data_IF_479104127130
#
_entry.id   IF_479104127130
#
_cell.length_a   1.000
_cell.length_b   1.000
_cell.length_c   1.000
_cell.angle_alpha   90.00
_cell.angle_beta   90.00
_cell.angle_gamma   90.00
#
_symmetry.space_group_name_H-M   'P 1'
#
loop_
_entity.id
_entity.type
_entity.pdbx_description
1 polymer ?
#
# COMPACT_ATOMS: atom_id res chain seq x y z
N UNK A 1 4.93 -26.46 -28.21
CA UNK A 1 4.07 -25.14 -29.06
C UNK A 1 5.09 -24.71 -30.12
N UNK A 2 4.62 -24.35 -31.29
CA UNK A 2 5.30 -23.66 -32.60
C UNK A 2 5.09 -22.52 -32.71
N UNK A 3 6.04 -21.64 -32.53
CA UNK A 3 6.09 -20.23 -32.84
C UNK A 3 5.19 -19.79 -33.22
N UNK A 4 4.80 -20.21 -34.82
CA UNK A 4 3.66 -19.85 -36.10
C UNK A 4 2.41 -20.49 -35.54
N UNK A 5 2.31 -21.08 -34.77
CA UNK A 5 0.81 -21.52 -33.95
C UNK A 5 0.17 -20.33 -32.78
N UNK A 6 1.35 -20.25 -32.00
CA UNK A 6 1.33 -18.99 -31.07
C UNK A 6 0.86 -17.54 -31.65
N UNK A 7 1.80 -17.31 -32.68
CA UNK A 7 1.36 -16.29 -34.30
C UNK A 7 -0.43 -16.18 -34.37
N UNK A 8 0.11 -17.28 -35.05
CA UNK A 8 -2.00 -17.50 -35.63
C UNK A 8 -3.06 -17.05 -34.49
N UNK A 9 -2.81 -17.55 -32.83
CA UNK A 9 -3.74 -17.42 -32.24
C UNK A 9 -4.05 -16.22 -31.36
N UNK A 10 -2.73 -15.37 -31.51
CA UNK A 10 -2.51 -13.84 -31.48
C UNK A 10 -3.47 -13.50 -32.05
N UNK A 11 -3.25 -13.19 -33.53
CA UNK A 11 -4.04 -12.63 -34.66
C UNK A 11 -5.41 -12.73 -34.65
N UNK A 12 -5.52 -14.07 -34.31
CA UNK A 12 -6.92 -14.81 -34.22
C UNK A 12 -7.99 -14.16 -32.99
N UNK A 13 -7.34 -13.25 -31.58
CA UNK A 13 -7.93 -12.75 -30.62
C UNK A 13 -7.82 -11.89 -31.10
N UNK A 14 -6.95 -10.82 -31.44
CA UNK A 14 -6.77 -9.48 -32.24
C UNK A 14 -8.20 -9.40 -32.83
N UNK A 15 -8.42 -10.22 -33.98
CA UNK A 15 -9.30 -9.94 -35.30
C UNK A 15 -10.97 -10.37 -34.21
N UNK A 16 -10.99 -11.39 -33.53
CA UNK A 16 -12.14 -11.36 -32.81
C UNK A 16 -12.59 -10.37 -31.91
N UNK A 17 -11.34 -9.79 -30.87
CA UNK A 17 -11.54 -8.51 -30.32
C UNK A 17 -12.69 -7.39 -31.22
N UNK A 18 -11.75 -6.73 -32.19
CA UNK A 18 -12.45 -5.83 -33.17
C UNK A 18 -13.77 -5.92 -33.72
N UNK A 19 -14.27 -7.60 -34.14
CA UNK A 19 -15.50 -7.64 -34.44
C UNK A 19 -16.47 -7.65 -33.51
N UNK A 20 -15.98 -8.00 -31.93
CA UNK A 20 -16.86 -7.50 -30.94
C UNK A 20 -16.99 -6.03 -30.64
N UNK A 21 -16.29 -5.46 -30.39
CA UNK A 21 -16.06 -3.77 -30.92
C UNK A 21 -16.83 -3.30 -31.55
N UNK A 22 -16.87 -4.10 -33.09
CA UNK A 22 -18.02 -3.55 -34.63
C UNK A 22 -19.09 -4.18 -34.32
N UNK A 23 -19.61 -4.94 -33.66
CA UNK A 23 -20.06 -5.71 -33.41
C UNK A 23 -21.61 -5.63 -32.25
N UNK A 24 -21.08 -6.18 -31.30
CA UNK A 24 -21.66 -6.63 -30.11
C UNK A 24 -21.59 -4.62 -29.40
N UNK A 25 -20.26 -4.52 -28.63
CA UNK A 25 -20.09 -3.04 -28.77
C UNK A 25 -21.23 -2.18 -29.53
N UNK A 26 -20.64 -2.10 -30.76
CA UNK A 26 -21.55 -0.60 -31.03
C UNK A 26 -22.84 -0.83 -31.34
N UNK A 27 -24.08 -1.87 -31.44
CA UNK A 27 -24.79 -2.25 -31.41
C UNK A 27 -25.48 -1.66 -29.97
N UNK A 28 -24.69 -1.63 -29.04
CA UNK A 28 -25.06 -1.49 -27.51
C UNK A 28 -24.62 0.50 -27.65
N UNK A 29 -23.53 1.18 -28.12
CA UNK A 29 -23.41 2.07 -27.85
C UNK A 29 -23.98 3.42 -28.87
N UNK A 30 -24.37 2.15 -30.09
CA UNK A 30 -25.87 3.12 -30.86
C UNK A 30 -26.50 3.89 -30.74
N UNK A 31 -27.40 2.64 -29.40
CA UNK A 31 -28.49 2.87 -28.62
C UNK A 31 -27.87 4.23 -27.29
N UNK A 32 -26.99 3.47 -26.60
CA UNK A 32 -26.69 4.26 -25.34
C UNK A 32 -24.97 4.54 -25.30
N UNK A 33 -24.77 5.92 -25.29
CA UNK A 33 -23.39 6.44 -26.14
C UNK A 33 -22.77 6.28 -24.52
N UNK A 34 -21.05 6.26 -25.19
CA UNK A 34 -20.13 6.15 -23.87
C UNK A 34 -20.59 7.41 -23.12
N UNK A 35 -20.31 7.23 -21.64
CA UNK A 35 -19.96 8.54 -21.04
C UNK A 35 -18.74 9.45 -21.07
N UNK A 36 -17.99 8.90 -21.63
CA UNK A 36 -16.58 9.62 -22.52
C UNK A 36 -16.31 8.86 -23.46
N UNK A 37 -15.27 9.86 -24.46
CA UNK A 37 -14.64 9.41 -25.35
C UNK A 37 -13.42 8.82 -24.56
N UNK A 38 -12.84 8.97 -23.99
CA UNK A 38 -11.61 8.23 -22.79
C UNK A 38 -11.73 7.94 -21.70
N UNK A 39 -11.67 6.40 -21.44
CA UNK A 39 -11.34 6.69 -20.04
C UNK A 39 -9.82 6.18 -19.40
N UNK A 40 -9.73 6.97 -18.21
CA UNK A 40 -8.66 7.26 -17.65
C UNK A 40 -8.50 7.52 -16.21
N UNK A 41 -7.31 6.51 -15.84
CA UNK A 41 -7.14 6.40 -14.37
C UNK A 41 -6.48 7.53 -13.69
N UNK A 42 -6.26 7.90 -12.61
CA UNK A 42 -5.84 8.84 -11.57
C UNK A 42 -4.26 9.05 -11.94
N UNK A 43 -3.60 8.13 -12.71
CA UNK A 43 -2.92 8.47 -13.15
C UNK A 43 -2.56 9.10 -14.56
N UNK A 44 -4.05 9.07 -14.78
CA UNK A 44 -3.97 9.71 -16.50
C UNK A 44 -3.10 9.35 -17.75
N UNK A 45 -3.44 7.48 -17.34
CA UNK A 45 -3.48 6.43 -18.39
C UNK A 45 -4.40 6.39 -18.95
N UNK A 46 -4.78 5.80 -20.03
CA UNK A 46 -5.93 5.63 -20.78
C UNK A 46 -6.32 3.81 -20.89
N UNK A 47 -7.61 3.95 -20.33
CA UNK A 47 -8.11 2.42 -19.57
C UNK A 47 -8.74 2.11 -20.86
N UNK A 48 -8.32 0.74 -21.45
CA UNK A 48 -8.94 0.11 -22.95
C UNK A 48 -10.11 -0.42 -22.43
N UNK A 49 -11.06 -0.50 -22.65
CA UNK A 49 -12.77 -1.18 -22.56
C UNK A 49 -12.57 -2.58 -22.54
N UNK A 50 -11.31 -3.47 -23.08
CA UNK A 50 -10.82 -4.94 -22.36
C UNK A 50 -9.17 -4.91 -22.85
N UNK A 51 -8.77 -5.48 -22.19
CA UNK A 51 -7.49 -6.60 -22.42
C UNK A 51 -7.55 -7.53 -22.44
N UNK A 52 -6.98 -8.13 -23.49
CA UNK A 52 -6.40 -9.66 -24.40
C UNK A 52 -5.26 -10.28 -23.65
N UNK A 53 -4.70 -11.09 -23.79
CA UNK A 53 -3.92 -11.87 -24.53
C UNK A 53 -2.40 -10.78 -25.14
N UNK A 54 -3.21 -10.16 -26.33
CA UNK A 54 -2.63 -9.22 -27.75
C UNK A 54 -1.56 -7.91 -26.87
N UNK A 55 -2.57 -7.44 -25.84
CA UNK A 55 -1.73 -6.10 -24.61
C UNK A 55 -0.76 -6.78 -24.14
N UNK A 56 -0.49 -7.71 -24.03
CA UNK A 56 0.35 -8.25 -23.15
C UNK A 56 1.85 -8.68 -24.00
N UNK A 57 1.73 -8.71 -25.22
CA UNK A 57 2.45 -9.79 -26.46
C UNK A 57 4.12 -9.46 -26.31
N UNK A 58 4.25 -8.41 -25.96
CA UNK A 58 5.94 -7.92 -25.88
C UNK A 58 6.10 -8.20 -23.93
N UNK A 59 5.59 -8.50 -23.58
CA UNK A 59 5.56 -8.86 -22.16
C UNK A 59 6.58 -10.48 -22.18
N UNK A 60 8.08 -10.72 -21.76
CA UNK A 60 9.02 -11.40 -21.46
C UNK A 60 9.07 -11.93 -19.86
N UNK A 61 8.23 -12.82 -19.73
CA UNK A 61 8.14 -13.78 -18.53
C UNK A 61 9.11 -13.86 -17.48
N UNK A 62 9.94 -14.38 -18.15
CA UNK A 62 11.68 -14.26 -17.31
C UNK A 62 12.22 -12.76 -16.91
N UNK A 63 11.92 -12.15 -17.34
CA UNK A 63 12.26 -10.50 -17.45
C UNK A 63 11.57 -9.56 -16.58
N UNK A 64 10.36 -9.79 -16.86
CA UNK A 64 9.22 -8.15 -16.51
C UNK A 64 8.49 -9.13 -15.07
N UNK A 65 7.88 -10.15 -15.45
CA UNK A 65 7.04 -11.34 -14.12
C UNK A 65 8.26 -11.78 -13.34
N UNK A 66 8.98 -13.15 -14.07
CA UNK A 66 9.55 -14.04 -13.14
C UNK A 66 8.78 -15.09 -11.82
N UNK A 67 9.53 -15.23 -10.88
CA UNK A 67 9.25 -15.64 -9.71
C UNK A 67 9.53 -15.22 -8.46
N UNK A 68 7.80 -14.66 -7.41
CA UNK A 68 8.46 -14.41 -6.59
C UNK A 68 9.77 -14.86 -5.61
N UNK A 69 10.44 -13.87 -4.87
CA UNK A 69 11.32 -14.11 -4.16
C UNK A 69 12.97 -13.85 -4.80
N UNK A 70 12.79 -13.60 -6.47
CA UNK A 70 13.73 -13.80 -7.08
C UNK A 70 13.39 -12.14 -8.03
N UNK A 71 14.28 -11.94 -9.07
CA UNK A 71 14.58 -10.29 -9.79
C UNK A 71 13.28 -10.85 -10.42
N UNK A 72 12.92 -10.02 -11.19
CA UNK A 72 12.41 -8.39 -11.22
C UNK A 72 11.59 -8.11 -9.80
N UNK A 73 10.97 -9.13 -9.26
CA UNK A 73 10.07 -9.53 -7.71
C UNK A 73 9.38 -8.53 -7.90
N UNK A 74 8.42 -8.90 -9.00
CA UNK A 74 7.34 -7.97 -9.56
C UNK A 74 6.18 -8.73 -8.74
N UNK A 75 6.46 -9.96 -8.77
CA UNK A 75 5.36 -11.31 -8.23
C UNK A 75 5.72 -11.05 -6.52
N UNK A 76 6.49 -10.21 -5.67
CA UNK A 76 6.67 -10.11 -4.54
C UNK A 76 7.82 -10.69 -4.08
N UNK A 77 8.43 -9.78 -3.14
CA UNK A 77 10.09 -10.03 -2.23
C UNK A 77 10.24 -11.42 -1.92
N UNK A 78 9.14 -12.04 -1.32
CA UNK A 78 9.27 -13.18 -0.52
C UNK A 78 9.15 -14.16 -1.33
N UNK A 79 9.29 -15.64 -1.13
CA UNK A 79 9.10 -16.96 -2.57
C UNK A 79 7.67 -17.46 -1.80
N UNK A 80 7.45 -17.22 -0.36
CA UNK A 80 6.52 -17.57 0.08
C UNK A 80 5.29 -16.85 0.35
N UNK A 81 5.01 -15.64 0.43
CA UNK A 81 4.78 -14.44 0.72
C UNK A 81 3.59 -14.61 2.24
N UNK A 82 2.78 -14.80 1.63
CA UNK A 82 1.64 -14.54 2.91
C UNK A 82 1.01 -15.95 3.10
N UNK A 83 1.51 -16.90 2.66
CA UNK A 83 1.49 -18.55 2.31
C UNK A 83 2.53 -18.61 3.60
N UNK A 84 3.40 -17.96 3.86
CA UNK A 84 4.37 -18.37 4.98
C UNK A 84 4.30 -17.43 5.72
N UNK A 85 4.27 -16.21 6.27
CA UNK A 85 3.98 -15.40 7.07
C UNK A 85 2.81 -13.79 6.03
N UNK A 86 1.84 -13.26 6.78
CA UNK A 86 1.10 -12.81 6.85
C UNK A 86 2.06 -11.37 6.88
N UNK A 87 1.59 -10.14 6.48
CA UNK A 87 1.54 -8.82 6.48
C UNK A 87 1.38 -8.35 8.01
N UNK A 88 2.59 -7.13 8.09
CA UNK A 88 1.94 -7.00 9.58
C UNK A 88 1.34 -6.35 9.79
N UNK A 89 0.33 -6.16 10.44
CA UNK A 89 -0.81 -5.51 11.13
C UNK A 89 -0.18 -4.53 11.94
N UNK A 90 0.01 -3.22 11.34
CA UNK A 90 1.03 -2.04 12.32
C UNK A 90 -0.46 -0.71 12.08
N UNK A 91 -0.93 -0.80 13.03
CA UNK A 91 -1.76 0.59 12.92
C UNK A 91 -0.92 1.63 13.40
N UNK A 92 -1.33 2.81 13.13
CA UNK A 92 -0.55 4.11 13.15
C UNK A 92 -1.33 4.89 14.30
N UNK A 93 -0.81 5.01 15.62
CA UNK A 93 -1.57 5.27 16.47
C UNK A 93 -0.07 6.22 17.96
N UNK A 94 -1.12 7.32 18.18
CA UNK A 94 -0.11 8.41 19.23
C UNK A 94 -1.15 9.03 19.38
N UNK A 95 -1.56 9.68 20.62
CA UNK A 95 -2.53 11.03 21.18
C UNK A 95 -2.19 11.28 22.57
N UNK A 96 -1.96 12.54 23.14
CA UNK A 96 -1.56 12.85 24.27
C UNK A 96 -0.45 12.45 24.98
N UNK A 97 -0.49 12.06 25.91
CA UNK A 97 0.66 11.56 26.74
C UNK A 97 1.36 10.61 26.57
N UNK A 98 2.47 9.74 26.75
CA UNK A 98 2.95 8.60 26.12
C UNK A 98 2.37 7.31 27.11
N UNK A 99 1.76 7.47 28.44
CA UNK A 99 0.80 6.48 29.02
C UNK A 99 -0.60 6.36 28.12
N UNK A 100 -1.18 7.75 28.47
CA UNK A 100 -2.60 7.67 27.03
C UNK A 100 -2.35 6.38 25.95
N UNK A 101 -1.19 7.04 25.03
CA UNK A 101 -0.95 5.73 24.23
C UNK A 101 -0.35 4.93 24.18
N UNK A 102 0.51 4.39 25.37
CA UNK A 102 0.37 3.07 25.68
C UNK A 102 -0.93 2.05 25.82
N UNK A 103 -1.81 3.05 26.85
CA UNK A 103 -2.81 2.32 27.02
C UNK A 103 -3.22 1.35 25.49
N UNK A 104 -3.55 2.45 24.58
CA UNK A 104 -4.01 2.44 22.65
C UNK A 104 -2.87 1.28 22.40
N UNK A 105 -1.64 1.34 22.41
CA UNK A 105 -1.00 0.43 22.01
C UNK A 105 -0.88 -0.75 22.64
N UNK A 106 -1.32 -1.05 23.86
CA UNK A 106 -1.59 -2.86 24.85
C UNK A 106 -3.08 -2.83 23.96
N UNK A 107 -3.99 -2.30 23.75
CA UNK A 107 -5.33 -2.46 23.39
C UNK A 107 -5.31 -3.08 22.14
N UNK A 108 -4.59 -2.18 21.28
CA UNK A 108 -4.58 -3.17 19.88
C UNK A 108 -3.77 -4.33 19.27
N UNK A 109 -2.59 -4.26 20.71
CA UNK A 109 -1.95 -5.63 20.76
C UNK A 109 -2.62 -7.17 20.64
N UNK A 110 -3.77 -6.69 22.23
CA UNK A 110 -4.64 -7.15 22.76
C UNK A 110 -5.98 -7.73 21.61
N UNK A 111 -6.08 -6.92 20.25
CA UNK A 111 -7.23 -6.96 19.32
C UNK A 111 -6.23 -7.28 18.03
N UNK A 112 -4.77 -7.83 18.02
CA UNK A 112 -3.99 -8.46 16.69
C UNK A 112 -3.07 -7.83 16.44
N UNK A 113 -2.87 -6.37 16.31
CA UNK A 113 -1.72 -5.58 16.03
C UNK A 113 -0.27 -6.89 16.43
N UNK A 114 0.51 -6.75 15.15
CA UNK A 114 1.71 -7.32 15.32
C UNK A 114 2.92 -6.50 15.03
N UNK A 115 2.49 -4.92 15.27
CA UNK A 115 3.89 -4.30 15.04
C UNK A 115 3.41 -3.13 15.73
N UNK A 116 4.07 -2.19 15.80
CA UNK A 116 3.66 -1.03 17.07
C UNK A 116 4.25 0.32 15.48
N UNK A 117 3.31 1.75 15.76
CA UNK A 117 3.81 2.34 14.65
C UNK A 117 3.29 3.73 15.61
N UNK A 118 4.50 3.99 16.00
CA UNK A 118 4.76 5.39 16.59
C UNK A 118 4.14 6.73 15.87
N UNK A 119 3.00 7.92 16.43
CA UNK A 119 2.89 8.91 15.85
C UNK A 119 3.15 9.93 16.81
N UNK A 120 3.92 10.77 16.54
CA UNK A 120 4.25 12.02 17.50
C UNK A 120 3.29 13.24 17.12
N UNK A 121 3.57 13.71 18.08
CA UNK A 121 2.46 15.49 18.20
C UNK A 121 3.99 16.31 17.46
N UNK A 122 3.53 17.48 17.18
CA UNK A 122 3.79 18.56 16.22
C UNK A 122 5.53 18.83 16.71
N UNK A 123 5.56 19.26 18.20
CA UNK A 123 6.78 19.68 19.17
C UNK A 123 8.00 18.51 18.95
N UNK A 124 7.82 17.47 18.92
CA UNK A 124 8.30 16.77 18.75
C UNK A 124 8.94 16.07 17.49
N UNK A 125 8.21 16.23 16.78
CA UNK A 125 8.43 16.01 15.07
C UNK A 125 9.78 17.34 15.05
N UNK A 126 9.37 18.44 15.00
CA UNK A 126 10.00 19.90 15.46
C UNK A 126 11.17 20.05 16.07
N UNK A 127 11.48 19.18 16.91
CA UNK A 127 12.67 19.53 17.90
C UNK A 127 12.35 20.15 19.02
N UNK A 128 11.08 20.49 19.27
CA UNK A 128 10.79 21.61 20.53
C UNK A 128 10.27 20.24 21.73
N UNK A 129 10.46 21.03 22.85
CA UNK A 129 10.30 20.19 24.34
C UNK A 129 8.76 21.05 24.01
N UNK A 130 7.59 19.98 24.79
CA UNK A 130 6.74 20.44 24.98
C UNK A 130 6.62 21.75 25.66
N UNK A 131 7.23 22.46 26.91
CA UNK A 131 7.35 23.55 27.19
C UNK A 131 7.73 24.65 26.49
N UNK A 132 8.25 24.95 25.11
CA UNK A 132 8.47 25.61 24.48
C UNK A 132 7.07 26.63 24.11
N UNK A 133 7.45 27.41 23.68
CA UNK A 133 6.12 28.81 23.42
C UNK A 133 5.82 28.20 22.54
N UNK A 134 6.78 27.96 21.35
CA UNK A 134 5.81 26.87 20.15
C UNK A 134 5.08 26.05 19.99
N UNK A 135 5.55 24.98 21.17
CA UNK A 135 4.80 23.94 21.14
C UNK A 135 3.10 24.41 21.85
N UNK A 136 3.07 25.59 22.69
CA UNK A 136 1.36 25.83 23.11
C UNK A 136 0.64 25.80 22.32
N UNK A 137 -0.40 25.01 22.86
CA UNK A 137 -1.56 24.56 21.93
C UNK A 137 -1.12 23.04 20.92
N UNK A 138 0.16 22.78 21.02
CA UNK A 138 -0.26 21.34 19.96
C UNK A 138 0.45 20.34 20.78
N UNK A 139 0.76 20.52 21.91
CA UNK A 139 0.96 19.18 22.76
C UNK A 139 0.26 17.92 23.02
N UNK A 140 0.19 17.03 22.73
CA UNK A 140 -0.38 15.89 22.47
C UNK A 140 -1.55 15.97 21.47
N UNK A 141 -1.82 16.75 21.05
CA UNK A 141 -2.76 16.72 19.74
C UNK A 141 -3.14 16.18 18.64
N UNK A 142 -2.20 15.52 17.96
CA UNK A 142 -1.67 15.20 17.01
C UNK A 142 -1.23 14.05 16.70
N UNK A 143 -0.69 13.11 17.68
CA UNK A 143 0.30 12.22 18.46
C UNK A 143 0.75 12.06 19.82
N UNK A 144 1.40 11.69 20.23
CA UNK A 144 1.98 11.40 21.82
C UNK A 144 3.60 12.61 21.57
N UNK A 145 3.59 13.31 22.91
CA UNK A 145 4.09 13.77 23.21
C UNK A 145 5.56 13.10 23.96
N UNK A 146 6.79 13.03 23.46
CA UNK A 146 7.69 12.58 23.73
C UNK A 146 8.76 13.66 23.85
N UNK A 147 9.28 14.57 25.50
CA UNK A 147 10.62 15.11 25.24
C UNK A 147 11.78 14.76 25.77
N UNK A 148 11.66 13.73 26.59
CA UNK A 148 12.88 12.67 27.47
C UNK A 148 12.44 11.45 27.24
N UNK A 149 13.82 10.94 27.82
CA UNK A 149 13.88 9.19 27.87
C UNK A 149 12.76 8.63 28.78
N UNK A 150 11.96 9.32 29.86
CA UNK A 150 11.00 8.97 30.70
C UNK A 150 10.01 8.86 29.88
N UNK A 151 9.43 9.94 29.18
CA UNK A 151 8.76 9.27 27.93
C UNK A 151 8.55 8.43 27.60
N UNK A 152 9.69 8.02 26.71
CA UNK A 152 9.59 6.59 26.06
C UNK A 152 9.48 5.51 26.85
N UNK A 153 10.45 5.61 28.35
CA UNK A 153 9.65 4.34 28.83
C UNK A 153 8.66 3.87 29.36
N UNK A 154 7.80 5.24 29.83
CA UNK A 154 6.21 4.77 29.45
C UNK A 154 5.45 4.70 28.46
N UNK A 155 5.78 5.22 27.31
CA UNK A 155 5.02 5.30 26.17
C UNK A 155 5.43 3.37 26.04
N UNK A 156 6.62 2.50 25.95
CA UNK A 156 6.53 1.15 25.83
C UNK A 156 6.43 0.36 27.16
N UNK A 157 6.12 0.88 28.42
CA UNK A 157 6.00 0.47 29.65
C UNK A 157 4.65 -1.02 29.67
N UNK A 158 5.15 -1.69 29.92
CA UNK A 158 5.20 -3.34 29.69
C UNK A 158 4.95 -3.73 28.09
N UNK A 159 5.75 -3.70 27.68
CA UNK A 159 5.39 -4.25 26.01
C UNK A 159 6.74 -4.78 25.76
N UNK A 160 6.97 -6.05 25.62
CA UNK A 160 8.26 -6.70 25.02
C UNK A 160 8.26 -6.46 23.88
N UNK A 161 9.59 -5.32 23.72
CA UNK A 161 10.17 -4.68 22.12
C UNK A 161 10.80 -5.64 21.68
N UNK A 162 11.65 -6.88 21.93
CA UNK A 162 12.15 -7.98 21.63
C UNK A 162 11.01 -8.95 20.54
N UNK A 163 10.18 -8.87 20.56
CA UNK A 163 8.72 -9.89 20.53
C UNK A 163 8.15 -8.87 19.52
N UNK A 164 8.14 -7.79 19.42
CA UNK A 164 7.90 -6.44 18.37
C UNK A 164 8.08 -5.69 17.94
N UNK A 165 8.13 -5.31 16.83
CA UNK A 165 8.65 -4.26 15.78
C UNK A 165 7.80 -3.48 16.19
N UNK A 166 8.76 -2.06 16.06
CA UNK A 166 8.33 -0.62 16.06
C UNK A 166 9.34 0.29 15.12
N UNK A 167 7.88 0.71 14.62
CA UNK A 167 7.76 2.18 13.19
C UNK A 167 8.13 3.28 14.34
N UNK A 168 8.29 4.21 13.86
CA UNK A 168 8.74 5.61 14.47
C UNK A 168 8.19 6.79 13.29
N UNK A 169 7.17 7.11 13.28
CA UNK A 169 7.19 8.02 12.23
C UNK A 169 7.59 9.85 12.39
N UNK A 170 8.88 9.62 12.39
CA UNK A 170 9.93 11.21 13.30
C UNK A 170 10.43 11.39 11.74
N UNK A 171 10.64 12.51 11.58
CA UNK A 171 12.04 13.09 10.71
C UNK A 171 11.80 14.85 11.50
N UNK A 172 13.20 15.07 11.26
CA UNK A 172 13.68 16.33 11.62
C UNK A 172 13.90 17.38 10.42
#
# INVERSE_FOLDING_TARGET
MNEKDDIKEMNEIKKEKDRWRETTVKKVTDKWPLRSNSFRNLSNYEVQDLYTPDDIQDLEYQKDLGFPGEYPYTRGVQPTMYRGRLWTMRQFAGLGTALDTNKRFKYLIKNGQTGLSVAFHLPTIYGYESSNEMASGEVGKIGVAIDTLADMEDLFSGIDLSKISTSMTING
#
